data_IF_939441824141
#
_entry.id   IF_939441824141
#
_cell.length_a   1.000
_cell.length_b   1.000
_cell.length_c   1.000
_cell.angle_alpha   90.00
_cell.angle_beta   90.00
_cell.angle_gamma   90.00
#
_symmetry.space_group_name_H-M   'P 1'
#
loop_
_entity.id
_entity.type
_entity.pdbx_description
1 polymer ?
#
# COMPACT_ATOMS: atom_id res chain seq x y z
N UNK A 1 16.13 -6.83 -2.56
CA UNK A 1 15.41 -5.87 -3.50
C UNK A 1 15.71 -5.00 -1.67
N UNK A 2 15.85 -3.93 -1.81
CA UNK A 2 15.57 -2.93 -0.75
C UNK A 2 14.58 -1.68 -1.35
N UNK A 3 13.23 -1.88 -0.40
CA UNK A 3 12.19 -0.90 -0.37
C UNK A 3 12.06 0.21 0.96
N UNK A 4 11.84 1.64 0.44
CA UNK A 4 12.45 2.28 1.43
C UNK A 4 10.99 3.26 1.12
N UNK A 5 9.51 3.11 2.25
CA UNK A 5 8.43 3.66 1.99
C UNK A 5 8.46 4.60 3.30
N UNK A 6 7.38 5.57 3.86
CA UNK A 6 7.12 6.78 4.73
C UNK A 6 5.98 6.37 4.70
N UNK A 7 5.39 6.57 6.53
CA UNK A 7 4.40 6.77 6.81
C UNK A 7 4.17 8.52 6.54
N UNK A 8 3.33 8.77 5.50
CA UNK A 8 3.53 10.40 5.08
C UNK A 8 2.38 10.79 6.01
N UNK A 9 2.50 11.69 7.27
CA UNK A 9 1.65 12.38 7.94
C UNK A 9 1.12 13.69 7.55
N UNK A 10 1.46 14.73 6.64
CA UNK A 10 1.17 15.95 6.30
C UNK A 10 2.13 16.58 4.56
N UNK A 11 1.22 17.33 4.32
CA UNK A 11 1.64 17.87 3.45
C UNK A 11 1.57 19.94 3.09
N UNK A 12 2.32 20.14 3.82
CA UNK A 12 1.96 21.89 3.75
C UNK A 12 1.46 23.16 2.60
N UNK A 13 2.27 22.33 1.90
CA UNK A 13 2.27 22.70 0.40
C UNK A 13 0.63 22.48 -0.23
N UNK A 14 0.49 21.00 -0.06
CA UNK A 14 -1.10 20.95 -0.64
C UNK A 14 -1.71 20.92 0.36
N UNK A 15 -1.84 21.49 1.52
CA UNK A 15 -2.33 21.79 2.64
C UNK A 15 -3.23 20.23 3.16
N UNK A 16 -2.76 18.93 3.01
CA UNK A 16 -3.18 17.67 3.21
C UNK A 16 -2.40 17.07 5.29
N UNK A 17 -3.61 16.96 5.57
CA UNK A 17 -3.38 15.93 6.34
C UNK A 17 -3.80 14.67 6.55
N UNK A 18 -3.29 14.19 6.39
CA UNK A 18 -3.54 12.60 6.40
C UNK A 18 -3.68 11.93 7.66
N UNK A 19 -4.13 12.22 8.65
CA UNK A 19 -4.45 11.75 10.06
C UNK A 19 -5.92 12.49 10.06
N UNK A 20 -6.67 13.64 9.26
CA UNK A 20 -7.61 14.24 9.12
C UNK A 20 -8.51 13.45 7.91
N UNK A 21 -7.46 13.30 6.70
CA UNK A 21 -8.26 13.36 5.43
C UNK A 21 -9.33 12.46 5.26
N UNK A 22 -10.46 12.79 4.25
CA UNK A 22 -11.72 12.34 4.40
C UNK A 22 -11.46 10.76 3.60
N UNK A 23 -12.46 10.13 4.21
CA UNK A 23 -12.17 8.59 3.55
C UNK A 23 -12.35 8.76 2.13
N UNK A 24 -13.65 9.78 1.44
CA UNK A 24 -13.74 9.53 0.31
C UNK A 24 -12.45 10.13 -0.63
N UNK A 25 -11.90 11.01 0.12
CA UNK A 25 -10.50 11.58 -0.51
C UNK A 25 -9.58 10.62 -1.11
N UNK A 26 -9.46 9.52 0.33
CA UNK A 26 -8.28 8.48 -0.39
C UNK A 26 -8.71 7.01 -0.87
N UNK A 27 -9.99 6.96 -0.74
CA UNK A 27 -11.12 6.04 -1.80
C UNK A 27 -10.41 6.70 -3.37
N UNK A 28 -11.12 7.79 -3.52
CA UNK A 28 -10.54 8.48 -4.86
C UNK A 28 -9.45 8.16 -5.29
N UNK A 29 -7.99 8.73 -4.93
CA UNK A 29 -6.98 8.73 -4.75
C UNK A 29 -6.30 7.40 -5.23
N UNK A 30 -6.83 6.11 -4.53
CA UNK A 30 -6.65 4.90 -4.27
C UNK A 30 -7.14 4.23 -5.81
N UNK A 31 -8.33 4.61 -6.40
CA UNK A 31 -8.78 4.47 -7.52
C UNK A 31 -8.00 5.29 -8.64
N UNK A 32 -7.42 6.06 -8.86
CA UNK A 32 -6.73 7.06 -9.44
C UNK A 32 -5.30 5.98 -9.62
N UNK A 33 -4.82 5.79 -8.52
CA UNK A 33 -3.17 5.14 -8.56
C UNK A 33 -3.45 4.09 -9.05
N UNK A 34 -4.44 2.85 -8.99
CA UNK A 34 -5.12 1.73 -9.45
C UNK A 34 -5.29 2.01 -10.96
N UNK A 35 -5.75 3.07 -11.89
CA UNK A 35 -6.39 2.92 -12.72
C UNK A 35 -4.55 3.13 -13.45
N UNK A 36 -3.74 3.82 -13.09
CA UNK A 36 -2.77 4.23 -13.81
C UNK A 36 -1.87 3.16 -13.85
N UNK A 37 -1.81 2.09 -12.59
CA UNK A 37 -1.09 1.10 -12.17
C UNK A 37 -1.61 0.13 -13.44
N UNK A 38 -2.82 0.34 -14.09
CA UNK A 38 -3.09 -0.93 -15.25
C UNK A 38 -2.68 -0.40 -16.50
N UNK A 39 -2.77 1.10 -16.66
CA UNK A 39 -2.10 1.99 -18.13
C UNK A 39 -1.18 1.35 -18.08
N UNK A 40 0.18 1.62 -17.22
CA UNK A 40 1.11 1.05 -16.94
C UNK A 40 1.27 -0.05 -17.55
N UNK A 41 0.45 -1.02 -16.80
CA UNK A 41 0.81 -2.83 -17.04
C UNK A 41 1.17 -2.96 -18.87
N UNK A 42 -0.31 -2.39 -18.81
CA UNK A 42 -0.46 -2.40 -20.59
C UNK A 42 -0.07 -1.70 -21.47
N UNK A 43 0.53 -0.22 -20.94
CA UNK A 43 1.58 0.04 -22.39
C UNK A 43 2.93 -0.84 -22.17
N UNK A 44 3.52 -1.23 -21.20
CA UNK A 44 4.55 -2.16 -21.07
C UNK A 44 4.06 -3.90 -21.82
N UNK A 45 2.90 -3.79 -21.73
CA UNK A 45 2.90 -5.26 -22.30
C UNK A 45 2.94 -5.12 -23.96
N UNK A 46 2.50 -3.69 -24.25
CA UNK A 46 2.81 -3.28 -25.71
C UNK A 46 3.66 -2.85 -26.41
N UNK A 47 4.92 -2.64 -25.18
CA UNK A 47 5.88 -1.92 -25.63
C UNK A 47 6.88 -2.45 -24.58
N UNK A 48 7.57 -3.03 -24.40
CA UNK A 48 8.96 -3.57 -23.23
C UNK A 48 10.30 -2.70 -23.30
N UNK A 49 9.91 -1.31 -23.25
CA UNK A 49 10.96 -0.26 -23.13
C UNK A 49 10.74 -0.63 -21.40
N UNK A 50 12.46 0.44 -21.26
CA UNK A 50 12.42 0.42 -19.69
C UNK A 50 11.87 1.83 -19.39
N UNK A 51 11.83 2.62 -20.25
CA UNK A 51 10.67 3.66 -20.18
C UNK A 51 9.62 2.96 -19.32
N UNK A 52 8.50 2.18 -20.20
CA UNK A 52 7.23 1.71 -19.35
C UNK A 52 7.57 1.09 -18.62
N UNK A 53 8.64 -0.07 -18.26
CA UNK A 53 9.01 -0.74 -16.64
C UNK A 53 9.37 0.72 -15.89
N UNK A 54 9.55 1.51 -15.97
CA UNK A 54 9.75 2.43 -14.49
C UNK A 54 8.79 2.96 -14.28
N UNK A 55 7.77 3.41 -15.48
CA UNK A 55 6.01 3.73 -15.13
C UNK A 55 5.59 2.63 -14.07
N UNK A 56 5.68 0.99 -14.84
CA UNK A 56 5.14 -0.03 -13.49
C UNK A 56 5.36 0.32 -12.61
N UNK A 57 6.73 0.01 -12.09
CA UNK A 57 7.15 0.42 -10.77
C UNK A 57 6.80 1.78 -10.38
N UNK A 58 6.60 2.76 -10.89
CA UNK A 58 6.82 4.17 -9.98
C UNK A 58 5.09 4.07 -10.20
N UNK A 59 4.22 3.39 -10.70
CA UNK A 59 2.54 3.62 -10.06
C UNK A 59 2.15 2.45 -9.45
N UNK A 60 2.80 1.28 -9.26
CA UNK A 60 3.12 0.50 -8.18
C UNK A 60 3.36 0.79 -6.58
N UNK A 61 4.30 1.79 -6.91
CA UNK A 61 4.99 2.53 -5.42
C UNK A 61 3.50 3.27 -5.03
N UNK A 62 3.09 3.99 -5.73
CA UNK A 62 2.06 5.32 -5.51
C UNK A 62 0.86 4.45 -4.76
N UNK A 63 -0.09 3.21 -5.14
CA UNK A 63 -0.48 2.37 -4.84
C UNK A 63 -0.07 1.98 -3.59
N UNK A 64 0.90 1.63 -3.60
CA UNK A 64 1.70 1.04 -2.17
C UNK A 64 1.54 1.66 -1.20
N UNK A 65 2.01 3.36 -1.60
CA UNK A 65 1.57 4.04 -0.27
C UNK A 65 0.28 4.93 0.05
N UNK A 66 -0.42 4.66 -0.95
CA UNK A 66 -2.16 4.56 -0.35
C UNK A 66 -2.44 3.31 0.07
N UNK A 67 -1.94 2.35 -0.02
CA UNK A 67 -2.26 1.10 0.57
C UNK A 67 -1.45 1.73 2.40
N UNK A 68 -0.08 2.26 2.37
CA UNK A 68 0.09 2.07 3.48
C UNK A 68 -0.31 3.74 4.65
N UNK A 69 -1.16 4.78 4.02
CA UNK A 69 -1.44 5.35 4.49
C UNK A 69 -3.16 4.39 5.06
N UNK A 70 -3.69 3.99 4.44
CA UNK A 70 -5.12 3.06 4.66
C UNK A 70 -4.65 2.18 6.17
N UNK A 71 -3.22 1.84 6.15
CA UNK A 71 -3.35 0.89 7.06
C UNK A 71 -2.55 1.67 8.35
N UNK A 72 -1.74 2.66 8.17
CA UNK A 72 -1.63 3.28 9.49
C UNK A 72 -2.72 4.06 9.95
N UNK A 73 -3.99 4.90 9.09
CA UNK A 73 -5.35 5.14 9.66
C UNK A 73 -5.94 4.06 10.32
N UNK A 74 -5.45 2.86 9.79
CA UNK A 74 -6.16 1.66 10.90
C UNK A 74 -5.95 1.39 11.92
N UNK A 75 -4.58 1.27 11.66
CA UNK A 75 -3.98 1.20 13.28
C UNK A 75 -3.94 2.12 14.18
N UNK A 76 -3.99 3.55 13.87
CA UNK A 76 -4.33 5.02 14.66
C UNK A 76 -5.60 4.48 15.38
N UNK A 77 -6.86 3.50 14.66
CA UNK A 77 -8.23 3.79 14.95
C UNK A 77 -8.52 2.63 16.04
N UNK A 78 -7.57 1.26 15.68
CA UNK A 78 -7.46 -0.01 16.41
C UNK A 78 -7.03 0.85 18.07
N UNK A 79 -6.37 1.28 17.90
CA UNK A 79 -5.81 1.71 19.02
C UNK A 79 -6.95 2.69 19.90
N UNK A 80 -7.54 3.72 19.39
CA UNK A 80 -8.72 3.87 19.69
C UNK A 80 -9.45 2.75 20.26
N UNK A 81 -9.72 1.64 19.92
CA UNK A 81 -10.69 0.42 20.38
C UNK A 81 -9.96 -0.49 20.88
N UNK A 82 -8.71 -0.07 21.72
CA UNK A 82 -8.21 -1.03 22.45
C UNK A 82 -8.06 -1.92 22.02
N UNK A 83 -7.67 -1.94 20.59
CA UNK A 83 -6.66 -3.43 19.77
C UNK A 83 -5.36 -3.04 19.27
N UNK A 84 -4.41 -3.24 19.79
CA UNK A 84 -3.12 -2.32 19.16
C UNK A 84 -2.84 -3.92 18.24
N UNK A 85 -3.13 -4.65 18.18
CA UNK A 85 -2.32 -5.84 17.42
C UNK A 85 -3.27 -6.02 16.22
N UNK A 86 -4.57 -5.66 16.05
CA UNK A 86 -5.55 -5.75 14.64
C UNK A 86 -4.31 -5.85 13.32
N UNK A 87 -3.57 -5.02 13.58
CA UNK A 87 -2.90 -5.00 11.92
C UNK A 87 -2.49 -6.59 11.79
N UNK A 88 -1.69 -6.75 13.02
CA UNK A 88 -0.75 -7.91 13.03
C UNK A 88 -1.13 -9.17 13.30
N UNK A 89 -2.24 -9.41 13.64
CA UNK A 89 -3.39 -10.30 13.94
C UNK A 89 -3.94 -11.10 11.98
N UNK A 90 -4.56 -9.87 11.28
CA UNK A 90 -5.02 -9.57 10.42
C UNK A 90 -4.11 -9.98 9.24
N UNK A 91 -2.75 -9.64 9.43
CA UNK A 91 -1.86 -10.28 8.65
C UNK A 91 -1.33 -11.28 8.55
N UNK A 92 -1.00 -12.81 10.09
CA UNK A 92 -1.38 -13.69 10.19
C UNK A 92 -2.44 -14.79 9.68
N UNK A 93 -3.81 -14.06 9.83
CA UNK A 93 -4.81 -14.50 9.27
C UNK A 93 -4.58 -14.85 7.61
N UNK A 94 -3.92 -13.75 6.96
CA UNK A 94 -4.25 -13.35 5.53
C UNK A 94 -3.27 -14.06 5.33
N UNK A 95 -1.57 -14.41 5.67
CA UNK A 95 -0.58 -15.18 5.30
C UNK A 95 -1.63 -16.50 5.53
N UNK A 96 -1.26 -17.17 6.37
CA UNK A 96 -2.03 -18.54 6.42
C UNK A 96 -3.63 -18.99 5.67
N UNK A 97 -4.27 -17.81 5.37
CA UNK A 97 -5.13 -17.78 4.02
C UNK A 97 -4.43 -18.11 2.52
N UNK A 98 -3.41 -17.69 2.34
CA UNK A 98 -2.64 -17.78 1.20
C UNK A 98 -1.78 -18.86 1.33
N UNK A 99 -1.03 -19.49 2.25
CA UNK A 99 -0.24 -20.50 2.40
C UNK A 99 -0.93 -22.06 2.40
N UNK A 100 -1.88 -22.08 3.55
CA UNK A 100 -2.31 -22.90 3.88
C UNK A 100 -3.84 -23.43 3.26
N UNK A 101 -4.60 -21.92 2.89
CA UNK A 101 -5.53 -21.79 2.71
C UNK A 101 -6.20 -22.23 0.80
N UNK A 102 -5.08 -21.20 0.26
CA UNK A 102 -4.79 -21.18 -1.37
C UNK A 102 -3.82 -22.35 -1.74
N UNK A 103 -2.74 -22.96 -1.20
CA UNK A 103 -1.68 -23.57 -1.58
C UNK A 103 -0.27 -22.48 -1.96
N UNK A 104 -0.65 -21.79 -2.26
CA UNK A 104 0.34 -20.35 -2.31
C UNK A 104 1.88 -21.59 -1.83
N UNK A 105 3.00 -21.12 -2.42
CA UNK A 105 4.36 -21.59 -1.39
C UNK A 105 5.28 -20.35 -1.76
N UNK A 106 5.34 -19.92 -0.92
CA UNK A 106 6.31 -18.49 -0.89
C UNK A 106 7.74 -18.99 -1.38
N UNK A 107 8.10 -17.59 -1.73
CA UNK A 107 9.41 -17.74 -2.55
C UNK A 107 10.59 -16.99 -1.67
N UNK A 108 10.18 -15.64 -0.73
CA UNK A 108 10.32 -15.07 0.39
C UNK A 108 9.51 -14.64 1.23
N UNK A 109 10.11 -13.82 2.59
CA UNK A 109 8.86 -13.15 3.17
C UNK A 109 9.36 -11.83 2.93
N UNK A 110 8.36 -10.64 2.91
CA UNK A 110 8.93 -9.32 3.29
C UNK A 110 8.16 -8.54 4.69
N UNK A 111 9.01 -8.17 5.04
CA UNK A 111 8.82 -7.34 6.37
C UNK A 111 8.79 -6.34 6.46
N UNK A 112 8.17 -5.64 6.89
CA UNK A 112 7.43 -3.87 7.10
C UNK A 112 7.64 -3.29 8.24
N UNK A 113 8.68 -3.28 9.13
CA UNK A 113 8.67 -2.38 10.04
C UNK A 113 8.84 -0.94 10.24
N UNK A 114 7.68 -0.56 10.84
CA UNK A 114 7.12 0.95 11.27
C UNK A 114 8.49 1.48 12.12
N UNK A 115 9.75 2.41 11.88
CA UNK A 115 10.48 2.80 12.85
C UNK A 115 10.00 4.22 13.49
N UNK A 116 9.65 4.31 14.62
CA UNK A 116 9.45 5.22 15.38
C UNK A 116 10.29 6.39 15.87
#
# INVERSE_FOLDING_TARGET
MKLLMHVLKKNHKLSIDNETLPIKEISEKLKEEFYEVIKALNNYNNDKTLLNLKEVIRETFDVIQICILILWRCHKKALDLDEPNLIQDINLEHKDKLISGRGWIAETGIEIDVKE
#
